data_IF_493495575393
#
_entry.id   IF_493495575393
#
_cell.length_a   1.000
_cell.length_b   1.000
_cell.length_c   1.000
_cell.angle_alpha   90.00
_cell.angle_beta   90.00
_cell.angle_gamma   90.00
#
_symmetry.space_group_name_H-M   'P 1'
#
loop_
_entity.id
_entity.type
_entity.pdbx_description
1 polymer ?
#
# COMPACT_ATOMS: atom_id res chain seq x y z
N UNK A 1 -9.75 2.16 15.24
CA UNK A 1 -10.08 3.60 15.49
C UNK A 1 -10.58 3.94 16.93
N UNK A 2 -11.47 3.09 17.26
CA UNK A 2 -11.35 2.65 19.29
C UNK A 2 -10.70 2.92 19.62
N UNK A 3 -9.44 2.03 19.65
CA UNK A 3 -8.05 2.22 19.98
C UNK A 3 -7.40 2.92 20.27
N UNK A 4 -7.44 3.87 18.94
CA UNK A 4 -6.84 5.41 18.83
C UNK A 4 -7.33 6.22 19.77
N UNK A 5 -8.97 6.29 19.69
CA UNK A 5 -10.05 6.78 20.47
C UNK A 5 -9.33 7.36 21.71
N UNK A 6 -9.02 5.69 22.42
CA UNK A 6 -8.78 5.58 24.04
C UNK A 6 -7.41 6.05 24.10
N UNK A 7 -6.64 5.55 23.43
CA UNK A 7 -4.94 6.31 23.58
C UNK A 7 -5.17 7.85 23.94
N UNK A 8 -5.99 8.70 22.51
CA UNK A 8 -6.11 9.36 22.82
C UNK A 8 -6.54 10.63 24.37
N UNK A 9 -7.45 9.67 24.70
CA UNK A 9 -8.15 9.91 26.08
C UNK A 9 -9.26 11.00 25.55
N UNK A 10 -10.55 10.32 26.35
CA UNK A 10 -11.97 11.44 26.16
C UNK A 10 -12.47 12.21 27.09
N UNK A 11 -11.18 12.31 27.55
CA UNK A 11 -11.58 13.47 28.87
C UNK A 11 -11.02 14.88 27.95
N UNK A 12 -9.87 14.45 26.43
CA UNK A 12 -9.53 15.50 25.81
C UNK A 12 -9.84 15.98 24.67
N UNK A 13 -10.45 14.52 23.99
CA UNK A 13 -10.58 14.80 22.97
C UNK A 13 -11.74 14.30 22.25
N UNK A 14 -13.13 14.71 21.15
CA UNK A 14 -14.17 13.77 20.83
C UNK A 14 -14.38 13.63 20.07
N UNK A 15 -14.17 12.48 19.37
CA UNK A 15 -14.09 11.95 18.15
C UNK A 15 -15.35 11.77 17.51
N UNK A 16 -15.87 12.09 16.48
CA UNK A 16 -17.20 12.39 15.48
C UNK A 16 -17.05 11.48 14.04
N UNK A 17 -17.91 10.67 13.75
CA UNK A 17 -17.47 9.80 12.41
C UNK A 17 -18.24 10.84 11.76
N UNK A 18 -17.82 10.63 10.41
CA UNK A 18 -18.84 11.34 9.41
C UNK A 18 -18.59 10.65 8.23
N UNK A 19 -20.12 9.51 7.39
CA UNK A 19 -20.03 8.77 6.11
C UNK A 19 -20.37 9.47 5.58
N UNK A 20 -19.87 9.43 4.56
CA UNK A 20 -20.18 9.86 3.16
C UNK A 20 -20.40 8.84 2.26
N UNK A 21 -21.35 9.14 1.17
CA UNK A 21 -20.96 9.04 -0.31
C UNK A 21 -19.83 8.92 -0.93
N UNK A 22 -19.37 8.01 -1.83
CA UNK A 22 -18.18 8.78 -2.32
C UNK A 22 -18.01 9.69 -3.71
N UNK A 23 -18.95 10.83 -3.70
CA UNK A 23 -18.70 11.64 -4.13
C UNK A 23 -18.61 12.84 -3.71
N UNK A 24 -19.63 13.06 -2.34
CA UNK A 24 -19.17 13.39 -0.96
C UNK A 24 -18.56 13.63 -0.71
N UNK A 25 -17.78 12.71 -0.30
CA UNK A 25 -16.31 12.34 0.54
C UNK A 25 -15.07 13.14 -0.45
N UNK A 26 -15.05 12.51 -1.68
CA UNK A 26 -14.09 13.24 -2.58
C UNK A 26 -13.98 15.25 -3.06
N UNK A 27 -15.60 15.60 -3.04
CA UNK A 27 -15.49 16.68 -2.79
C UNK A 27 -15.09 17.53 -1.14
N UNK A 28 -15.45 16.66 0.22
CA UNK A 28 -15.42 17.31 1.14
C UNK A 28 -13.53 16.85 1.85
N UNK A 29 -13.02 15.88 1.14
CA UNK A 29 -11.49 15.96 0.74
C UNK A 29 -11.53 17.13 0.03
N UNK A 30 -11.50 17.54 -0.89
CA UNK A 30 -11.03 18.52 -1.49
C UNK A 30 -11.29 20.02 -1.32
N UNK A 31 -12.22 20.37 -0.50
CA UNK A 31 -12.76 21.56 0.62
C UNK A 31 -11.98 21.67 1.93
N UNK A 32 -11.05 20.56 1.93
CA UNK A 32 -10.40 20.15 3.59
C UNK A 32 -11.49 19.88 4.61
N UNK A 33 -12.75 19.10 4.63
CA UNK A 33 -13.35 19.69 5.39
C UNK A 33 -13.36 18.21 6.31
N UNK A 34 -12.20 18.19 6.78
CA UNK A 34 -11.69 17.44 7.78
C UNK A 34 -10.68 17.67 8.90
N UNK A 35 -10.77 16.80 10.03
CA UNK A 35 -9.35 17.02 10.95
C UNK A 35 -8.33 15.71 10.80
N UNK A 36 -8.83 14.61 10.47
CA UNK A 36 -8.45 13.76 9.99
C UNK A 36 -9.21 12.41 9.11
N UNK A 37 -8.03 11.91 8.37
CA UNK A 37 -8.51 11.32 7.34
C UNK A 37 -7.77 10.03 7.04
N UNK A 38 -9.05 8.74 7.17
CA UNK A 38 -7.65 7.16 6.52
C UNK A 38 -8.05 7.52 5.46
N UNK A 39 -6.28 7.14 5.24
CA UNK A 39 -5.95 6.68 3.55
C UNK A 39 -4.86 5.92 3.44
N UNK A 40 -4.29 5.24 2.58
CA UNK A 40 -3.07 4.67 2.00
C UNK A 40 -2.68 4.64 0.60
N UNK A 41 -1.60 4.11 0.89
CA UNK A 41 -0.84 4.20 -0.26
C UNK A 41 -0.83 2.27 -0.84
N UNK A 42 -0.66 1.93 -1.77
CA UNK A 42 -0.20 0.83 -2.50
C UNK A 42 0.92 1.01 -3.40
N UNK A 43 2.19 0.51 -3.59
CA UNK A 43 2.96 0.94 -4.01
C UNK A 43 3.30 0.53 -5.66
N UNK A 44 3.53 1.40 -6.45
CA UNK A 44 3.11 1.26 -8.24
C UNK A 44 4.52 0.11 -8.68
N UNK A 45 5.37 0.37 -7.99
CA UNK A 45 6.54 -0.81 -8.25
C UNK A 45 7.59 -1.05 -6.43
N UNK A 46 8.25 -1.54 -6.57
CA UNK A 46 9.02 -1.92 -5.22
C UNK A 46 10.07 -1.40 -4.91
N UNK A 47 10.10 -0.26 -4.36
CA UNK A 47 11.12 0.54 -3.74
C UNK A 47 10.69 1.76 -2.76
N UNK A 48 11.30 1.44 -2.05
CA UNK A 48 10.97 2.58 -0.67
C UNK A 48 10.81 3.91 -1.14
N UNK A 49 11.27 4.58 -2.07
CA UNK A 49 11.13 5.49 -2.77
C UNK A 49 9.86 5.89 -3.16
N UNK A 50 8.97 5.07 -3.96
CA UNK A 50 7.62 5.06 -4.15
C UNK A 50 6.82 5.05 -3.27
N UNK A 51 6.65 5.08 -1.94
CA UNK A 51 6.32 4.90 -0.73
C UNK A 51 6.51 6.36 -0.03
N UNK A 52 7.78 7.11 0.37
CA UNK A 52 7.47 8.13 0.66
C UNK A 52 7.51 9.38 -0.14
N UNK A 53 7.74 9.34 -1.50
CA UNK A 53 7.53 10.13 -2.71
C UNK A 53 5.90 10.34 -2.52
N UNK A 54 5.15 9.68 -2.19
CA UNK A 54 3.62 9.79 -2.14
C UNK A 54 3.53 10.89 -1.22
N UNK A 55 4.06 10.95 -0.33
CA UNK A 55 4.02 11.82 1.06
C UNK A 55 5.00 13.12 0.83
N UNK A 56 5.67 12.99 -0.23
CA UNK A 56 6.45 14.28 -0.23
C UNK A 56 5.50 15.33 -0.70
N UNK A 57 6.05 16.91 -0.61
CA UNK A 57 5.30 18.32 -0.96
C UNK A 57 4.21 17.89 -2.00
N UNK A 58 5.21 17.37 -3.45
CA UNK A 58 4.05 17.21 -4.45
C UNK A 58 3.85 16.16 -4.70
N UNK A 59 3.75 14.75 -3.77
CA UNK A 59 3.05 13.60 -4.22
C UNK A 59 1.49 13.24 -4.09
N UNK A 60 1.50 12.12 -4.50
CA UNK A 60 -0.17 11.75 -4.54
C UNK A 60 -0.66 11.73 -3.70
N UNK A 61 -0.13 11.67 -1.85
CA UNK A 61 -0.91 11.50 -1.12
C UNK A 61 -0.99 12.43 -0.30
N UNK A 62 -0.12 13.33 -0.15
CA UNK A 62 0.65 14.96 0.12
C UNK A 62 0.25 16.10 -0.66
N UNK A 63 -0.11 17.05 -0.94
CA UNK A 63 -0.11 17.83 -1.90
C UNK A 63 -0.14 19.27 -1.62
N UNK A 64 0.80 20.32 -1.03
CA UNK A 64 0.86 21.53 -0.61
C UNK A 64 0.38 22.39 -1.42
N UNK A 65 0.85 22.21 -3.17
CA UNK A 65 0.50 23.40 -3.73
C UNK A 65 -0.86 22.78 -4.44
N UNK A 66 -1.78 21.78 -4.12
CA UNK A 66 -3.16 21.06 -4.79
C UNK A 66 -4.01 20.84 -3.46
N UNK A 67 -5.25 21.29 -3.86
CA UNK A 67 -6.32 20.69 -2.74
C UNK A 67 -6.89 19.59 -3.89
N UNK A 68 -6.85 19.47 -4.58
CA UNK A 68 -7.95 18.06 -5.66
C UNK A 68 -7.15 17.26 -5.88
N UNK A 69 -5.67 16.76 -4.86
CA UNK A 69 -4.60 15.82 -4.80
C UNK A 69 -4.34 15.86 -3.49
N UNK A 70 -3.91 14.75 -3.22
CA UNK A 70 -3.87 13.70 -1.67
C UNK A 70 -4.48 14.60 -0.54
N UNK A 71 -4.48 13.86 0.66
CA UNK A 71 -5.72 13.98 1.93
C UNK A 71 -4.66 14.93 2.75
N UNK A 72 -3.33 15.19 2.33
CA UNK A 72 -2.26 16.11 3.39
C UNK A 72 -1.88 17.04 2.13
N UNK A 73 -1.51 18.43 3.17
CA UNK A 73 -1.25 19.04 2.44
C UNK A 73 0.07 20.27 3.35
N UNK A 74 0.90 19.65 3.68
CA UNK A 74 1.95 19.46 4.16
C UNK A 74 3.49 19.98 3.44
N UNK A 75 3.88 21.00 3.60
CA UNK A 75 5.10 21.66 3.15
C UNK A 75 6.61 21.66 3.48
N UNK A 76 7.05 20.60 3.43
CA UNK A 76 8.12 20.28 4.49
C UNK A 76 9.67 20.02 3.31
N UNK A 77 10.12 21.13 3.11
CA UNK A 77 11.05 20.90 2.13
C UNK A 77 12.21 19.61 2.39
N UNK A 78 12.62 20.11 3.71
CA UNK A 78 13.23 18.99 4.83
C UNK A 78 13.18 17.73 4.38
N UNK A 79 11.91 17.29 4.24
CA UNK A 79 11.51 15.68 4.23
C UNK A 79 11.96 15.40 2.51
N UNK A 80 11.58 16.31 1.68
CA UNK A 80 11.83 16.29 0.20
C UNK A 80 13.07 15.74 0.08
N UNK A 81 13.94 16.80 0.55
CA UNK A 81 15.65 17.46 0.49
C UNK A 81 16.38 15.60 0.78
N UNK A 82 15.26 15.27 2.05
CA UNK A 82 16.25 13.68 2.67
C UNK A 82 15.76 12.48 1.76
N UNK A 83 14.64 12.62 0.75
CA UNK A 83 14.21 11.46 0.31
C UNK A 83 15.07 11.80 -1.26
N UNK A 84 15.16 12.78 -1.65
CA UNK A 84 15.66 13.34 -2.91
C UNK A 84 17.37 12.47 -2.88
N UNK A 85 18.08 13.07 -1.48
CA UNK A 85 19.79 12.78 -1.64
C UNK A 85 19.60 11.16 -1.03
N UNK A 86 18.63 10.13 -0.37
CA UNK A 86 18.42 8.88 -0.24
C UNK A 86 18.17 8.15 -1.79
N UNK A 87 17.57 8.82 -2.78
CA UNK A 87 17.37 8.43 -3.95
C UNK A 87 18.74 8.37 -4.65
N UNK A 88 19.78 8.97 -4.62
CA UNK A 88 20.85 9.35 -5.36
C UNK A 88 21.85 7.98 -4.90
N UNK A 89 21.81 7.43 -4.10
CA UNK A 89 22.56 6.77 -3.48
C UNK A 89 22.39 5.38 -4.62
N UNK A 90 23.68 4.97 -4.54
CA UNK A 90 23.48 4.05 -5.34
C UNK A 90 23.90 2.71 -4.73
N UNK A 91 24.57 2.67 -4.14
CA UNK A 91 25.20 0.88 -2.59
C UNK A 91 23.35 1.31 -1.81
N UNK A 92 23.14 -0.05 -2.20
CA UNK A 92 21.91 -0.82 -1.95
C UNK A 92 21.57 -0.49 -0.30
N UNK A 93 23.05 -0.99 0.62
CA UNK A 93 23.11 -0.88 2.45
C UNK A 93 23.28 0.61 2.49
N UNK A 94 23.69 1.74 2.18
CA UNK A 94 23.43 3.03 2.47
C UNK A 94 22.32 3.70 2.01
N UNK A 95 21.44 3.31 0.96
CA UNK A 95 20.24 3.55 0.45
C UNK A 95 19.33 3.32 1.21
N UNK A 96 18.92 1.79 1.70
CA UNK A 96 18.15 1.23 2.39
C UNK A 96 18.24 1.76 4.00
N UNK A 97 19.19 1.80 4.64
CA UNK A 97 19.62 2.22 5.85
C UNK A 97 19.28 3.99 5.59
N UNK A 98 19.20 4.99 4.90
CA UNK A 98 18.90 6.10 4.52
C UNK A 98 17.37 6.25 4.97
N UNK A 99 16.73 5.18 4.16
CA UNK A 99 15.24 5.31 4.10
C UNK A 99 14.84 4.66 5.12
N UNK A 100 15.06 3.73 5.86
CA UNK A 100 14.65 3.78 7.00
C UNK A 100 14.71 4.74 8.20
N UNK A 101 16.16 5.65 8.18
CA UNK A 101 15.86 6.91 8.99
C UNK A 101 15.04 7.75 8.71
N UNK A 102 14.87 7.89 7.46
CA UNK A 102 13.86 8.78 7.04
C UNK A 102 12.23 8.55 7.53
N UNK A 103 11.97 7.60 7.40
CA UNK A 103 11.18 6.68 7.70
C UNK A 103 10.76 7.17 9.57
N UNK A 104 11.86 6.95 10.15
CA UNK A 104 11.99 7.00 11.65
C UNK A 104 11.64 8.23 12.05
N UNK A 105 12.30 8.86 11.37
CA UNK A 105 12.11 10.40 11.25
C UNK A 105 10.46 11.35 11.36
N UNK A 106 10.24 10.62 10.05
CA UNK A 106 8.26 10.94 10.00
C UNK A 106 7.57 10.18 11.36
N UNK A 107 8.14 9.13 11.85
CA UNK A 107 7.18 8.92 12.65
C UNK A 107 7.30 9.39 13.98
N UNK A 108 8.64 10.36 14.19
CA UNK A 108 9.34 11.25 15.56
C UNK A 108 8.64 12.53 15.26
N UNK A 109 7.97 12.79 13.61
CA UNK A 109 7.27 14.02 13.85
C UNK A 109 5.84 13.71 13.43
N UNK A 110 5.42 12.52 13.51
CA UNK A 110 4.21 12.29 13.72
C UNK A 110 3.18 12.67 12.54
N UNK A 111 3.28 12.65 11.55
CA UNK A 111 3.63 13.15 9.85
C UNK A 111 2.02 12.45 9.56
N UNK A 112 2.26 10.80 10.26
CA UNK A 112 1.30 10.08 9.67
C UNK A 112 1.36 9.05 10.62
N UNK A 113 0.09 8.61 10.87
CA UNK A 113 0.03 7.83 11.96
C UNK A 113 -0.75 6.21 11.34
N UNK A 114 0.35 5.18 11.50
CA UNK A 114 0.77 4.26 10.85
C UNK A 114 -0.77 3.01 11.31
N UNK A 115 -1.42 2.74 10.91
CA UNK A 115 -2.17 2.25 11.56
C UNK A 115 -2.06 0.29 10.87
N UNK A 116 -2.12 -0.01 9.89
CA UNK A 116 -1.62 -1.05 9.58
C UNK A 116 -1.19 -1.73 8.05
N UNK A 117 -0.39 -2.38 7.54
CA UNK A 117 0.01 -2.95 6.35
C UNK A 117 -1.07 -3.80 6.26
N UNK A 118 -2.05 -3.82 4.54
CA UNK A 118 -2.89 -4.61 4.17
C UNK A 118 -2.33 -5.83 4.22
N UNK A 119 -3.23 -7.44 4.36
CA UNK A 119 -2.68 -8.61 4.11
C UNK A 119 -3.98 -9.22 3.92
N UNK A 120 -3.70 -10.65 3.82
CA UNK A 120 -4.38 -11.73 3.09
C UNK A 120 -5.77 -11.27 4.22
N UNK A 121 -6.82 -11.62 2.98
CA UNK A 121 -8.20 -11.93 3.78
C UNK A 121 -8.94 -13.53 3.41
N UNK A 122 -10.00 -13.66 4.02
CA UNK A 122 -10.55 -14.72 3.51
C UNK A 122 -11.47 -14.52 2.86
N UNK A 123 -11.75 -15.29 1.16
CA UNK A 123 -12.66 -14.91 0.15
C UNK A 123 -13.45 -16.37 -0.23
N UNK A 124 -14.69 -16.36 -0.86
CA UNK A 124 -15.44 -17.05 -1.03
C UNK A 124 -15.69 -17.08 -2.86
N UNK A 125 -14.83 -17.53 -3.59
CA UNK A 125 -14.80 -17.36 -5.00
C UNK A 125 -14.78 -18.51 -6.00
N UNK A 126 -15.29 -18.56 -7.03
CA UNK A 126 -16.03 -19.40 -8.12
C UNK A 126 -14.28 -18.78 -9.08
N UNK A 127 -13.32 -18.43 -8.66
CA UNK A 127 -11.75 -18.77 -9.33
C UNK A 127 -10.69 -19.71 -9.03
N UNK A 128 -10.26 -19.88 -9.97
CA UNK A 128 -8.57 -20.78 -9.10
C UNK A 128 -7.85 -19.44 -9.29
N UNK A 129 -7.39 -19.44 -7.89
CA UNK A 129 -6.57 -18.04 -7.63
C UNK A 129 -5.78 -17.71 -8.17
N UNK A 130 -5.00 -19.60 -8.38
CA UNK A 130 -3.51 -19.69 -8.36
C UNK A 130 -3.21 -19.47 -10.12
N UNK A 131 -4.27 -19.14 -10.93
CA UNK A 131 -4.58 -18.73 -11.92
C UNK A 131 -3.96 -16.74 -11.96
N UNK A 132 -4.96 -16.41 -11.10
CA UNK A 132 -4.58 -14.78 -11.24
C UNK A 132 -3.23 -14.25 -11.11
N UNK A 133 -2.75 -13.72 -12.09
CA UNK A 133 -1.58 -12.71 -11.97
C UNK A 133 -1.21 -12.27 -10.81
N UNK A 134 0.08 -12.68 -9.98
CA UNK A 134 0.47 -12.24 -8.43
C UNK A 134 1.69 -10.87 -9.00
N UNK A 135 1.13 -9.97 -8.36
CA UNK A 135 2.31 -8.68 -8.54
C UNK A 135 1.99 -8.10 -7.10
N UNK A 136 3.34 -7.84 -6.62
CA UNK A 136 3.46 -7.46 -5.04
C UNK A 136 3.18 -5.84 -5.12
N UNK A 137 3.10 -5.58 -5.89
CA UNK A 137 3.28 -3.87 -6.56
C UNK A 137 2.34 -3.74 -7.61
N UNK A 138 2.07 -2.31 -7.73
CA UNK A 138 0.86 -1.40 -8.61
C UNK A 138 -0.19 -2.58 -9.24
N UNK A 139 -0.61 -2.41 -10.69
CA UNK A 139 -2.55 -2.38 -10.23
C UNK A 139 -2.32 -3.95 -11.59
N UNK A 140 -1.51 -4.62 -11.38
CA UNK A 140 -0.91 -6.12 -12.45
C UNK A 140 -2.37 -6.94 -11.27
N UNK A 141 -3.03 -6.92 -10.21
CA UNK A 141 -3.78 -7.50 -9.22
C UNK A 141 -5.15 -7.16 -9.95
N UNK A 142 -5.28 -6.50 -10.45
CA UNK A 142 -6.61 -5.90 -10.92
C UNK A 142 -6.81 -6.66 -12.57
N UNK A 143 -6.14 -7.13 -13.17
CA UNK A 143 -6.50 -7.90 -14.59
C UNK A 143 -6.67 -9.17 -14.55
N UNK A 144 -7.53 -9.25 -15.28
CA UNK A 144 -8.73 -10.59 -15.69
C UNK A 144 -7.90 -11.54 -16.65
N UNK A 145 -6.42 -11.35 -17.41
CA UNK A 145 -6.44 -12.09 -18.37
C UNK A 145 -5.90 -13.60 -17.43
N UNK A 146 -5.85 -14.70 -18.40
CA UNK A 146 -5.69 -15.77 -18.09
C UNK A 146 -6.16 -16.31 -16.37
N UNK A 147 -6.94 -16.10 -15.54
CA UNK A 147 -7.61 -16.07 -14.95
C UNK A 147 -8.52 -17.37 -15.31
N UNK A 148 -8.68 -18.61 -14.66
CA UNK A 148 -9.30 -20.00 -14.99
C UNK A 148 -10.50 -19.74 -14.13
N UNK A 149 -11.72 -19.20 -14.20
CA UNK A 149 -13.17 -18.90 -13.43
C UNK A 149 -14.33 -20.90 -13.60
N UNK A 150 -14.77 -21.22 -12.71
CA UNK A 150 -15.78 -22.03 -12.44
C UNK A 150 -17.12 -21.76 -12.05
N UNK A 151 -17.62 -23.06 -12.28
CA UNK A 151 -19.40 -22.76 -12.67
C UNK A 151 -20.03 -23.17 -11.10
N UNK A 152 -18.97 -23.01 -10.19
CA UNK A 152 -19.00 -23.58 -8.58
C UNK A 152 -18.01 -22.51 -7.80
N UNK A 153 -18.80 -22.55 -6.75
CA UNK A 153 -17.31 -21.82 -5.26
C UNK A 153 -16.17 -23.07 -5.13
N UNK A 154 -15.54 -22.56 -5.01
CA UNK A 154 -13.78 -23.28 -4.80
C UNK A 154 -13.90 -23.61 -3.73
N UNK A 155 -14.23 -25.74 -3.43
CA UNK A 155 -14.25 -26.09 -1.98
C UNK A 155 -13.06 -26.30 -1.66
N UNK A 156 -13.03 -26.64 -0.24
CA UNK A 156 -11.17 -26.62 -0.05
C UNK A 156 -10.65 -27.63 -0.18
N UNK A 157 -11.10 -28.74 -0.69
CA UNK A 157 -10.30 -29.70 -1.71
C UNK A 157 -9.70 -29.41 -2.64
N UNK A 158 -10.91 -28.28 -3.61
CA UNK A 158 -9.78 -27.78 -5.25
C UNK A 158 -9.23 -27.09 -4.81
N UNK A 159 -9.24 -26.08 -3.81
CA UNK A 159 -8.06 -25.16 -3.19
C UNK A 159 -6.92 -25.69 -3.09
N UNK A 160 -6.71 -26.65 -2.61
CA UNK A 160 -5.81 -27.25 -2.08
C UNK A 160 -4.89 -27.89 -3.43
N UNK A 161 -5.91 -28.76 -4.04
CA UNK A 161 -5.26 -28.84 -5.42
C UNK A 161 -4.65 -28.67 -6.06
N UNK A 162 -5.37 -27.11 -6.35
CA UNK A 162 -4.82 -26.36 -7.36
C UNK A 162 -3.49 -25.56 -6.63
N UNK A 163 -3.74 -25.66 -5.14
CA UNK A 163 -2.30 -25.17 -4.62
C UNK A 163 -0.95 -25.91 -4.88
N UNK A 164 -1.08 -27.25 -4.94
CA UNK A 164 0.14 -28.33 -5.04
C UNK A 164 0.59 -28.40 -6.77
N UNK A 165 -0.48 -28.50 -7.83
CA UNK A 165 -0.44 -28.12 -9.52
C UNK A 165 0.62 -26.65 -9.34
N UNK A 166 0.20 -25.82 -8.79
CA UNK A 166 0.78 -24.23 -8.68
C UNK A 166 1.88 -24.22 -7.86
N UNK A 167 2.36 -24.93 -6.77
CA UNK A 167 3.62 -25.08 -6.15
C UNK A 167 4.36 -25.87 -7.05
N UNK A 168 4.32 -27.17 -7.82
CA UNK A 168 5.08 -28.06 -8.55
C UNK A 168 5.32 -27.04 -9.70
N UNK A 169 4.43 -26.71 -9.97
CA UNK A 169 4.60 -25.76 -11.63
C UNK A 169 5.96 -24.76 -11.33
N UNK A 170 5.76 -23.95 -10.04
CA UNK A 170 6.95 -22.97 -9.90
C UNK A 170 8.04 -23.86 -9.50
N UNK A 171 7.91 -25.04 -9.19
CA UNK A 171 9.06 -25.44 -8.71
C UNK A 171 10.04 -26.16 -10.04
N UNK A 172 9.15 -26.43 -10.93
CA UNK A 172 9.75 -27.24 -12.18
C UNK A 172 10.11 -25.92 -13.17
N UNK A 173 9.76 -24.56 -13.31
CA UNK A 173 9.71 -23.29 -13.81
C UNK A 173 11.34 -23.04 -13.15
N UNK A 174 11.31 -23.07 -11.79
CA UNK A 174 13.11 -22.48 -11.17
C UNK A 174 13.78 -23.47 -11.23
N UNK A 175 13.90 -25.02 -11.34
CA UNK A 175 14.80 -25.84 -11.79
C UNK A 175 15.01 -25.34 -13.33
N UNK A 176 14.05 -25.38 -14.51
CA UNK A 176 14.42 -24.57 -15.78
C UNK A 176 15.43 -23.73 -15.42
N UNK A 177 15.13 -22.69 -15.45
CA UNK A 177 15.80 -21.50 -15.07
C UNK A 177 16.83 -21.37 -14.54
N UNK A 178 17.52 -22.26 -13.54
CA UNK A 178 18.80 -22.67 -13.20
C UNK A 178 19.71 -23.57 -14.21
N UNK A 179 18.98 -24.22 -14.67
CA UNK A 179 19.84 -25.02 -15.57
C UNK A 179 20.39 -24.03 -17.21
N UNK A 180 19.75 -22.95 -17.04
CA UNK A 180 20.33 -21.92 -18.25
C UNK A 180 21.54 -20.45 -17.60
N UNK A 181 21.76 -20.42 -16.29
CA UNK A 181 22.18 -19.75 -15.78
C UNK A 181 23.72 -20.22 -15.49
N UNK A 182 23.74 -21.61 -15.64
CA UNK A 182 24.91 -22.34 -15.46
C UNK A 182 25.59 -21.90 -16.42
#
# INVERSE_FOLDING_TARGET
MQEAIQALGTDYVTVSFVEYTSSSYSQQRQDGEFALVVGGWGPDYADPFNNLASIMTDGTMNSANSMSVGSSHWDYAKFDEMVEAADQMTDLQERYTAFANIEAWLNENAYYIPLYQSGGTYIVTSINEFTRPYAPTGIDEYKWKGIVGLDHAVTAEEHEQFREEYEAGRQAAYEEAQQYNS
#
